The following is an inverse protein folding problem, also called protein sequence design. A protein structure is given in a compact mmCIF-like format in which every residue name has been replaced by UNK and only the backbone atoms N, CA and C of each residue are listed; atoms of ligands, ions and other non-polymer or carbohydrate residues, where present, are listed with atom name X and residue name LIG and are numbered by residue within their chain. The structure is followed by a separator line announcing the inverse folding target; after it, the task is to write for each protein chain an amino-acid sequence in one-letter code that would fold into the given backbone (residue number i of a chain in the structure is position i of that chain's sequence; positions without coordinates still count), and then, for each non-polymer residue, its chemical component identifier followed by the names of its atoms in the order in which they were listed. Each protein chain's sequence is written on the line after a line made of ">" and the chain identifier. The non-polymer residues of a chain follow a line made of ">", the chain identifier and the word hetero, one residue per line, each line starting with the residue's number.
data_IF_484815153295
#
_entry.id   IF_484815153295
#
_cell.length_a   1.000
_cell.length_b   1.000
_cell.length_c   1.000
_cell.angle_alpha   90.00
_cell.angle_beta   90.00
_cell.angle_gamma   90.00
#
_symmetry.space_group_name_H-M   'P 1'
#
loop_
_entity.id
_entity.type
_entity.pdbx_description
1 polymer ?
#
# COMPACT_ATOMS: atom_id res chain seq x y z
N UNK A 1 2.79 10.67 17.39
CA UNK A 1 3.59 9.73 17.48
C UNK A 1 4.28 9.97 15.63
N UNK A 2 2.99 9.56 14.71
CA UNK A 2 3.91 9.57 13.51
C UNK A 2 4.25 10.89 12.86
N UNK A 3 3.97 12.30 13.24
CA UNK A 3 3.83 13.64 12.91
C UNK A 3 4.73 13.68 13.85
N UNK A 4 4.88 13.55 15.14
CA UNK A 4 6.25 13.96 16.06
C UNK A 4 7.57 13.68 15.63
N UNK A 5 7.60 12.59 14.46
CA UNK A 5 8.91 11.67 14.18
C UNK A 5 8.70 12.67 12.94
N UNK A 6 7.68 13.13 12.32
CA UNK A 6 8.31 14.04 11.17
C UNK A 6 8.88 14.97 11.10
N UNK A 7 8.41 15.80 12.29
CA UNK A 7 9.27 17.05 12.62
C UNK A 7 10.29 16.94 13.02
N UNK A 8 10.29 16.16 13.72
CA UNK A 8 12.06 16.05 14.15
C UNK A 8 12.94 15.19 13.18
N UNK A 9 12.18 14.45 12.29
CA UNK A 9 12.80 14.17 11.08
C UNK A 9 13.36 15.43 9.77
N UNK A 10 12.41 16.24 9.92
CA UNK A 10 12.68 17.54 9.21
C UNK A 10 13.81 18.69 9.65
N UNK A 11 13.66 18.88 11.00
CA UNK A 11 14.37 19.46 11.90
C UNK A 11 15.81 18.61 11.79
N UNK A 12 15.99 17.51 11.89
CA UNK A 12 17.28 16.76 12.20
C UNK A 12 18.17 16.40 10.84
N UNK A 13 17.17 16.42 9.65
CA UNK A 13 17.62 16.57 8.14
C UNK A 13 18.37 17.69 8.13
N UNK A 14 17.42 19.26 8.38
CA UNK A 14 18.30 20.75 8.19
C UNK A 14 19.13 20.92 8.96
N UNK A 15 19.69 20.13 10.30
CA UNK A 15 20.95 20.45 11.22
C UNK A 15 22.07 19.78 10.42
N UNK A 16 21.65 18.62 10.30
CA UNK A 16 23.04 17.47 10.31
C UNK A 16 23.26 17.40 8.36
N UNK A 17 22.41 17.62 7.78
CA UNK A 17 22.84 18.15 6.21
C UNK A 17 23.25 19.47 6.49
N UNK A 18 22.98 20.78 6.76
CA UNK A 18 23.40 22.03 6.49
C UNK A 18 24.51 22.55 7.46
N UNK A 19 25.14 21.35 8.71
CA UNK A 19 26.04 21.56 9.35
C UNK A 19 25.49 22.88 10.14
N UNK A 20 24.45 23.17 10.64
CA UNK A 20 24.00 24.18 11.33
C UNK A 20 23.93 23.43 13.06
N UNK A 21 23.95 24.77 13.77
CA UNK A 21 24.24 24.87 15.09
C UNK A 21 25.82 23.86 15.55
N UNK A 22 26.35 24.08 15.05
CA UNK A 22 28.27 23.56 15.26
C UNK A 22 27.87 22.00 14.99
N UNK A 23 26.88 21.71 14.41
CA UNK A 23 27.38 20.31 13.76
C UNK A 23 28.17 20.12 12.24
N UNK A 24 28.98 19.33 12.12
CA UNK A 24 29.50 18.86 10.92
C UNK A 24 28.41 19.02 9.68
N UNK A 25 28.84 19.20 8.83
CA UNK A 25 28.25 19.21 7.19
C UNK A 25 28.16 17.91 6.44
N UNK A 26 27.07 17.07 6.88
CA UNK A 26 27.06 15.74 6.83
C UNK A 26 26.65 14.73 5.05
N UNK A 27 25.95 16.14 4.78
CA UNK A 27 25.16 16.04 3.39
C UNK A 27 24.50 14.75 3.15
N UNK A 28 24.62 13.78 2.10
CA UNK A 28 24.02 13.35 2.60
C UNK A 28 23.72 11.84 3.41
N UNK A 29 25.10 11.61 4.25
CA UNK A 29 24.96 10.62 5.23
C UNK A 29 24.25 11.79 6.91
N UNK A 30 23.77 13.15 6.61
CA UNK A 30 23.01 13.80 7.22
C UNK A 30 21.34 13.19 6.64
N UNK A 31 20.85 13.23 6.07
CA UNK A 31 20.15 12.87 5.70
C UNK A 31 19.58 11.19 6.29
N UNK A 32 20.59 10.40 6.10
CA UNK A 32 20.43 9.11 6.65
C UNK A 32 20.25 9.08 7.89
N UNK A 33 21.04 10.35 8.97
CA UNK A 33 20.79 9.84 10.22
C UNK A 33 19.38 10.58 10.67
N UNK A 34 19.08 11.61 10.01
CA UNK A 34 17.88 12.52 10.07
C UNK A 34 16.89 11.59 10.13
N UNK A 35 16.26 10.84 9.44
CA UNK A 35 15.81 9.33 9.11
C UNK A 35 15.48 8.50 10.04
N UNK A 36 16.72 8.27 10.94
CA UNK A 36 16.68 7.29 11.48
C UNK A 36 16.40 7.64 13.11
N UNK A 37 16.58 9.02 13.52
CA UNK A 37 16.33 9.76 14.61
C UNK A 37 14.42 10.27 14.14
N UNK A 38 14.48 10.38 13.38
CA UNK A 38 12.99 10.70 12.98
C UNK A 38 11.97 9.23 13.45
N UNK A 39 12.52 8.14 13.29
CA UNK A 39 11.92 6.73 13.56
C UNK A 39 12.14 6.46 14.64
N UNK A 40 13.28 6.31 15.01
CA UNK A 40 13.41 6.44 16.63
C UNK A 40 12.32 6.91 17.65
N UNK A 41 12.26 8.42 17.49
CA UNK A 41 11.38 9.26 18.12
C UNK A 41 10.14 8.80 17.84
N UNK A 42 9.17 8.32 16.75
CA UNK A 42 8.25 7.75 16.53
C UNK A 42 8.10 6.28 17.36
N UNK A 43 9.07 5.53 17.59
CA UNK A 43 8.99 4.05 18.02
C UNK A 43 8.96 4.59 19.51
N UNK A 44 9.80 5.31 19.85
CA UNK A 44 9.65 6.03 21.36
C UNK A 44 8.44 6.47 21.91
N UNK A 45 7.72 7.31 21.26
CA UNK A 45 6.22 7.60 21.43
C UNK A 45 5.54 6.79 21.21
N UNK A 46 5.07 5.79 20.61
CA UNK A 46 4.63 4.44 20.22
C UNK A 46 5.06 3.38 21.60
N UNK A 47 6.03 3.04 21.63
CA UNK A 47 6.24 2.53 22.69
C UNK A 47 5.79 3.09 24.39
N UNK A 48 6.21 4.52 24.61
CA UNK A 48 5.54 5.09 25.61
C UNK A 48 3.99 4.80 25.64
N UNK A 49 3.29 5.25 24.42
CA UNK A 49 1.81 5.48 24.63
C UNK A 49 1.77 3.69 25.37
N UNK A 50 2.10 2.27 24.55
CA UNK A 50 2.19 1.12 24.76
C UNK A 50 2.21 0.54 26.26
N UNK A 51 3.17 0.89 26.46
CA UNK A 51 3.49 1.21 27.93
C UNK A 51 2.73 2.17 29.30
N UNK A 52 2.03 2.57 28.54
CA UNK A 52 0.94 3.98 29.25
C UNK A 52 -0.06 3.10 30.26
N UNK A 53 -0.33 3.60 31.40
CA UNK A 53 -1.00 2.79 32.32
C UNK A 53 -2.51 2.41 32.05
N UNK A 54 -3.22 3.05 30.93
CA UNK A 54 -4.71 3.39 30.62
C UNK A 54 -4.32 1.66 29.72
N UNK A 55 -3.48 2.00 29.21
CA UNK A 55 -3.12 0.30 27.53
C UNK A 55 -3.18 -0.80 28.77
N UNK A 56 -1.96 -0.47 29.75
CA UNK A 56 -1.44 -1.67 30.40
C UNK A 56 -2.86 -1.97 31.36
N UNK A 57 -3.85 -1.43 31.71
CA UNK A 57 -4.86 -1.48 32.42
C UNK A 57 -5.85 -2.12 31.92
N UNK A 58 -6.24 -2.29 30.31
CA UNK A 58 -7.07 -2.42 29.14
C UNK A 58 -6.74 -4.19 28.70
N UNK A 59 -5.14 -3.88 28.27
CA UNK A 59 -4.59 -4.93 27.77
C UNK A 59 -3.62 -5.91 28.01
N UNK A 60 -3.28 -5.93 29.21
CA UNK A 60 -2.36 -5.74 30.08
C UNK A 60 -0.82 -5.95 29.61
N UNK A 61 -0.56 -5.24 28.94
CA UNK A 61 0.73 -4.82 27.87
C UNK A 61 2.26 -5.28 28.28
N UNK A 62 2.18 -4.99 29.61
CA UNK A 62 3.37 -5.49 30.91
C UNK A 62 3.80 -6.18 31.06
N UNK A 63 2.49 -7.60 31.07
CA UNK A 63 2.74 -9.18 31.29
C UNK A 63 2.29 -9.81 30.32
N UNK A 64 2.64 -9.58 29.16
CA UNK A 64 2.28 -9.88 27.84
C UNK A 64 4.04 -10.02 27.14
N UNK A 65 4.87 -9.54 27.64
CA UNK A 65 6.47 -9.84 27.27
C UNK A 65 6.76 -11.25 26.91
N UNK A 66 6.06 -12.38 27.15
CA UNK A 66 6.75 -13.55 26.61
C UNK A 66 6.71 -13.74 25.69
N UNK A 67 8.04 -14.20 25.25
CA UNK A 67 8.25 -14.69 23.33
C UNK A 67 7.34 -16.38 23.43
N UNK A 68 6.58 -15.76 22.31
CA UNK A 68 5.79 -17.02 22.49
C UNK A 68 6.17 -17.70 20.86
N UNK A 69 6.63 -18.41 20.64
CA UNK A 69 7.30 -19.24 19.05
C UNK A 69 6.29 -19.37 18.30
N UNK A 70 4.91 -19.98 18.95
CA UNK A 70 3.98 -19.83 18.12
C UNK A 70 3.07 -18.96 17.74
N UNK A 71 3.00 -18.19 18.18
CA UNK A 71 2.56 -16.57 17.59
C UNK A 71 3.21 -16.39 17.05
N UNK A 72 4.40 -16.59 16.98
CA UNK A 72 5.25 -15.09 15.90
C UNK A 72 5.88 -16.08 14.50
N UNK A 73 5.64 -17.41 14.81
CA UNK A 73 5.26 -18.30 13.41
C UNK A 73 4.17 -18.39 12.74
N UNK A 74 2.74 -17.76 13.35
CA UNK A 74 1.48 -17.19 12.67
C UNK A 74 1.65 -15.68 11.91
N UNK A 75 2.04 -15.05 12.94
CA UNK A 75 2.69 -13.70 12.19
C UNK A 75 3.82 -13.72 11.14
N UNK A 76 4.60 -14.33 11.20
CA UNK A 76 5.54 -14.72 10.27
C UNK A 76 4.60 -15.43 8.75
N UNK A 77 4.09 -16.07 8.74
CA UNK A 77 2.51 -17.02 7.88
C UNK A 77 1.99 -15.75 7.02
N UNK A 78 1.88 -15.26 7.83
CA UNK A 78 0.57 -14.08 7.05
C UNK A 78 1.43 -13.36 6.59
N UNK A 79 2.49 -12.63 7.70
CA UNK A 79 3.68 -11.49 6.88
C UNK A 79 4.32 -11.77 5.69
N UNK A 80 5.28 -13.01 5.58
CA UNK A 80 5.78 -13.42 4.82
C UNK A 80 5.49 -13.45 3.32
N UNK A 81 4.17 -13.87 2.95
CA UNK A 81 3.43 -13.68 1.75
C UNK A 81 2.80 -12.51 1.66
N UNK A 82 2.45 -11.70 2.64
CA UNK A 82 2.21 -10.19 2.40
C UNK A 82 3.84 -9.41 1.85
N UNK A 83 4.39 -9.36 2.45
CA UNK A 83 5.85 -8.90 2.14
C UNK A 83 6.70 -8.94 1.22
N UNK A 84 6.48 -10.59 0.92
CA UNK A 84 7.22 -11.24 -0.62
C UNK A 84 6.72 -10.25 -1.54
N UNK A 85 5.02 -10.67 -1.70
CA UNK A 85 4.18 -9.97 -2.78
C UNK A 85 4.40 -8.77 -2.99
N UNK A 86 5.00 -7.96 -2.08
CA UNK A 86 5.17 -6.34 -2.41
C UNK A 86 5.90 -5.95 -2.87
N UNK A 87 7.43 -6.74 -2.10
CA UNK A 87 8.75 -6.63 -2.95
C UNK A 87 8.59 -7.14 -4.40
N UNK A 88 8.27 -8.41 -4.61
CA UNK A 88 8.30 -8.83 -6.23
C UNK A 88 7.39 -7.40 -7.14
N UNK A 89 6.11 -6.86 -6.49
CA UNK A 89 5.31 -5.71 -7.25
C UNK A 89 6.51 -4.58 -7.36
N UNK A 90 7.38 -4.36 -6.00
CA UNK A 90 8.12 -2.90 -6.26
C UNK A 90 9.52 -3.35 -6.73
N UNK A 91 9.93 -4.24 -7.30
CA UNK A 91 11.15 -4.82 -8.09
C UNK A 91 10.71 -4.76 -9.41
N UNK A 92 9.25 -5.43 -9.96
CA UNK A 92 8.75 -5.11 -11.30
C UNK A 92 8.66 -3.39 -11.95
N UNK A 93 8.03 -2.86 -11.36
CA UNK A 93 8.07 -1.77 -10.77
C UNK A 93 9.45 -0.86 -11.33
N UNK A 94 10.44 -1.03 -10.99
CA UNK A 94 11.36 -0.77 -10.57
C UNK A 94 12.06 -1.13 -12.75
N UNK A 95 12.09 -2.35 -12.99
CA UNK A 95 12.13 -3.19 -13.89
C UNK A 95 11.19 -2.24 -15.21
N UNK A 96 10.23 -2.00 -14.88
CA UNK A 96 10.00 -1.14 -15.89
C UNK A 96 10.21 0.11 -16.17
N UNK A 97 10.26 1.02 -15.05
CA UNK A 97 10.77 2.67 -14.78
C UNK A 97 12.51 2.41 -15.53
N UNK A 98 13.58 1.46 -14.92
CA UNK A 98 14.65 1.77 -15.75
C UNK A 98 15.13 0.66 -17.10
N UNK A 99 14.45 -0.29 -16.96
CA UNK A 99 14.49 -1.50 -17.80
C UNK A 99 14.12 -1.25 -19.41
N UNK A 100 12.58 -0.89 -19.24
CA UNK A 100 11.57 -0.62 -20.63
C UNK A 100 11.71 0.91 -20.65
N UNK A 101 11.03 1.65 -19.74
CA UNK A 101 11.48 3.20 -20.33
C UNK A 101 12.40 3.92 -20.64
N UNK A 102 13.09 3.44 -19.62
CA UNK A 102 14.63 3.90 -19.72
C UNK A 102 15.39 3.79 -20.86
N UNK A 103 14.96 2.95 -21.91
CA UNK A 103 15.64 2.33 -23.57
C UNK A 103 14.64 3.42 -24.28
N UNK A 104 14.07 4.31 -23.89
CA UNK A 104 13.13 5.29 -24.49
C UNK A 104 13.55 6.90 -24.56
N UNK A 105 15.08 6.77 -23.51
CA UNK A 105 15.40 8.23 -23.12
C UNK A 105 15.37 8.54 -22.28
N UNK A 106 15.76 9.88 -21.65
CA UNK A 106 15.65 10.07 -20.64
C UNK A 106 15.11 11.35 -20.08
N UNK A 107 14.18 11.67 -21.34
CA UNK A 107 13.32 12.37 -21.52
C UNK A 107 11.71 11.60 -20.96
N UNK A 108 11.66 10.19 -21.82
CA UNK A 108 10.69 9.75 -21.18
C UNK A 108 10.76 9.24 -19.85
N UNK A 109 12.28 8.98 -19.12
CA UNK A 109 12.41 8.85 -17.72
C UNK A 109 11.55 9.67 -16.31
N UNK A 110 11.86 10.70 -17.26
CA UNK A 110 12.01 12.13 -16.32
C UNK A 110 10.15 12.74 -16.46
N UNK A 111 9.60 12.37 -17.55
CA UNK A 111 8.41 12.35 -17.58
C UNK A 111 7.62 10.97 -16.74
N UNK A 112 8.37 9.95 -17.03
CA UNK A 112 7.98 8.78 -15.94
C UNK A 112 7.65 9.09 -14.52
N UNK A 113 8.66 9.72 -14.44
CA UNK A 113 9.45 10.29 -12.84
C UNK A 113 7.84 11.33 -12.17
N UNK A 114 7.83 12.21 -12.96
CA UNK A 114 6.55 13.27 -12.88
C UNK A 114 5.37 12.82 -12.40
N UNK A 115 4.88 11.83 -13.44
CA UNK A 115 4.02 11.18 -13.22
C UNK A 115 3.63 10.35 -12.14
N UNK A 116 4.74 9.54 -12.32
CA UNK A 116 4.95 8.85 -10.53
C UNK A 116 4.97 9.74 -9.35
N UNK A 117 5.21 11.10 -9.33
CA UNK A 117 5.16 11.85 -8.17
C UNK A 117 3.59 12.21 -8.17
N UNK A 118 3.26 12.46 -9.17
CA UNK A 118 1.16 13.00 -9.24
C UNK A 118 0.68 11.84 -8.34
N UNK A 119 0.59 10.60 -9.24
CA UNK A 119 -0.16 9.54 -8.64
C UNK A 119 0.14 8.86 -7.38
N UNK A 120 1.76 8.96 -6.83
CA UNK A 120 1.48 8.83 -5.65
C UNK A 120 1.22 9.50 -4.79
N UNK A 121 1.24 10.61 -4.93
CA UNK A 121 0.44 12.07 -3.78
C UNK A 121 -0.80 11.45 -4.02
N UNK A 122 -1.79 10.94 -5.09
CA UNK A 122 -3.02 10.96 -5.14
C UNK A 122 -3.19 9.65 -4.29
N UNK A 123 -2.53 8.83 -4.69
CA UNK A 123 -2.99 7.14 -3.93
C UNK A 123 -2.81 7.30 -2.27
N UNK A 124 -2.06 8.19 -2.24
CA UNK A 124 -2.11 8.32 -0.48
C UNK A 124 -2.81 8.08 0.63
N UNK A 125 -4.17 8.68 0.18
CA UNK A 125 -5.28 8.84 1.24
C UNK A 125 -6.27 7.68 0.49
N UNK A 126 -6.11 7.18 -0.33
CA UNK A 126 -6.99 6.20 -0.84
C UNK A 126 -6.20 4.47 0.58
N UNK A 127 -4.84 4.40 0.60
CA UNK A 127 -4.48 3.73 0.83
C UNK A 127 -4.00 3.78 2.82
N UNK A 128 -4.88 5.42 2.97
CA UNK A 128 -4.95 5.49 4.24
C UNK A 128 -6.18 4.64 4.55
N UNK A 129 -7.32 5.08 3.62
CA UNK A 129 -8.79 4.04 3.80
C UNK A 129 -8.42 2.87 4.14
N UNK A 130 -7.87 2.17 3.07
CA UNK A 130 -7.25 0.87 3.30
C UNK A 130 -6.84 0.18 4.13
N UNK A 131 -6.06 1.32 4.65
CA UNK A 131 -5.04 0.31 5.75
C UNK A 131 -6.62 0.78 7.33
N UNK A 132 -7.50 1.51 7.25
CA UNK A 132 -8.25 1.66 8.36
C UNK A 132 -9.54 0.70 7.87
N UNK A 133 -9.83 0.19 6.83
CA UNK A 133 -10.48 -0.87 6.71
C UNK A 133 -10.05 -2.27 6.83
N UNK A 134 -8.60 -2.42 7.10
CA UNK A 134 -8.17 -3.41 7.08
C UNK A 134 -8.34 -4.13 8.68
N UNK A 135 -7.92 -2.41 9.52
CA UNK A 135 -8.39 -3.04 10.98
C UNK A 135 -9.89 -3.36 11.03
N UNK A 136 -10.51 -2.42 10.50
CA UNK A 136 -12.27 -2.55 10.86
C UNK A 136 -12.89 -4.01 10.49
N UNK A 137 -12.25 -3.95 9.31
CA UNK A 137 -12.78 -5.54 8.92
C UNK A 137 -12.67 -6.82 9.61
N UNK A 138 -10.91 -6.55 10.30
CA UNK A 138 -10.61 -7.87 11.03
C UNK A 138 -11.26 -7.61 12.49
N UNK A 139 -11.47 -6.50 12.99
CA UNK A 139 -12.38 -6.53 14.25
C UNK A 139 -13.41 -6.84 13.86
N UNK A 140 -14.18 -6.63 12.87
CA UNK A 140 -15.89 -7.09 12.55
C UNK A 140 -15.90 -8.56 12.24
N UNK A 141 -14.87 -9.29 11.36
CA UNK A 141 -14.91 -10.41 11.52
C UNK A 141 -14.63 -11.08 12.61
N UNK A 142 -13.53 -10.73 13.60
CA UNK A 142 -13.17 -11.17 14.42
C UNK A 142 -14.19 -11.41 15.52
N UNK A 143 -15.75 -10.41 15.61
CA UNK A 143 -16.83 -10.38 16.48
C UNK A 143 -17.78 -11.56 15.72
N UNK A 144 -17.42 -12.25 14.88
CA UNK A 144 -18.42 -13.20 13.78
C UNK A 144 -19.27 -12.17 12.88
N UNK A 145 -19.24 -10.84 12.80
CA UNK A 145 -20.61 -9.90 11.84
C UNK A 145 -19.86 -9.67 10.35
N UNK A 146 -19.79 -10.59 9.61
CA UNK A 146 -18.99 -10.91 8.07
C UNK A 146 -20.15 -9.90 7.50
N UNK A 147 -21.08 -9.78 7.76
CA UNK A 147 -22.23 -8.81 6.99
C UNK A 147 -21.53 -7.46 7.33
N UNK A 148 -21.41 -7.08 8.47
CA UNK A 148 -20.96 -5.49 8.54
C UNK A 148 -19.68 -5.44 7.82
N UNK A 149 -18.40 -6.26 7.54
CA UNK A 149 -17.69 -6.50 7.14
C UNK A 149 -17.72 -5.93 5.68
N UNK A 150 -18.59 -6.66 4.95
CA UNK A 150 -19.10 -6.37 3.24
C UNK A 150 -19.96 -4.83 3.54
N UNK A 151 -20.73 -4.48 4.19
CA UNK A 151 -20.95 -2.84 4.34
C UNK A 151 -19.86 -2.05 4.05
N UNK A 152 -18.94 -2.25 5.39
CA UNK A 152 -18.08 -1.51 5.38
C UNK A 152 -17.05 -1.22 4.08
N UNK A 153 -16.75 -2.77 3.50
CA UNK A 153 -15.56 -2.47 2.53
C UNK A 153 -16.80 -1.70 1.22
N UNK A 154 -18.08 -2.07 0.94
CA UNK A 154 -18.82 -1.22 -0.10
C UNK A 154 -18.33 0.36 0.54
N UNK A 155 -19.34 0.90 1.48
CA UNK A 155 -18.93 2.54 1.84
C UNK A 155 -17.34 3.16 1.67
N UNK A 156 -16.57 2.45 1.78
CA UNK A 156 -14.78 2.75 1.47
C UNK A 156 -14.77 2.76 0.63
N UNK A 157 -15.53 2.05 -0.46
CA UNK A 157 -15.53 1.65 -1.80
C UNK A 157 -15.93 2.77 -2.93
N UNK A 158 -17.11 3.08 -2.27
CA UNK A 158 -17.64 4.39 -2.95
C UNK A 158 -17.16 5.73 -2.88
N UNK A 159 -16.40 6.21 -1.63
CA UNK A 159 -15.26 7.01 -0.94
C UNK A 159 -14.02 7.03 -2.51
N UNK A 160 -13.63 6.12 -2.19
CA UNK A 160 -12.19 5.81 -2.72
C UNK A 160 -12.36 5.54 -4.76
N UNK A 161 -13.89 5.70 -4.84
CA UNK A 161 -14.10 5.35 -6.15
C UNK A 161 -14.04 7.01 -6.53
N UNK A 162 -15.13 7.60 -5.34
CA UNK A 162 -15.50 9.21 -5.82
C UNK A 162 -14.33 10.09 -5.61
N UNK A 163 -13.15 9.99 -4.95
CA UNK A 163 -11.91 10.61 -4.82
C UNK A 163 -11.24 10.22 -6.21
N UNK A 164 -11.09 8.99 -5.99
CA UNK A 164 -10.24 8.74 -7.39
C UNK A 164 -10.43 8.91 -8.91
N UNK A 165 -12.00 9.28 -8.63
CA UNK A 165 -12.66 9.33 -10.11
C UNK A 165 -12.32 11.29 -10.15
N UNK A 166 -12.53 11.99 -9.31
CA UNK A 166 -12.46 12.87 -9.30
C UNK A 166 -10.94 13.71 -9.53
N UNK A 167 -9.88 12.94 -9.20
CA UNK A 167 -8.32 12.95 -9.16
C UNK A 167 -8.08 12.68 -10.62
N UNK A 168 -8.93 11.41 -11.45
CA UNK A 168 -8.61 11.07 -12.75
C UNK A 168 -8.72 12.20 -13.63
N UNK A 169 -9.91 12.71 -12.89
CA UNK A 169 -10.76 13.87 -14.46
C UNK A 169 -9.98 14.85 -14.22
N UNK A 170 -8.87 15.37 -12.60
CA UNK A 170 -8.05 16.41 -12.64
C UNK A 170 -6.77 16.19 -13.45
N UNK A 171 -6.37 14.61 -13.32
CA UNK A 171 -5.62 14.48 -14.69
C UNK A 171 -5.41 14.33 -16.05
N UNK A 172 -6.84 14.39 -16.27
CA UNK A 172 -7.32 14.06 -17.01
C UNK A 172 -7.38 15.72 -17.94
N UNK A 173 -8.18 16.63 -17.48
CA UNK A 173 -8.42 17.69 -17.76
C UNK A 173 -7.16 19.30 -17.55
N UNK A 174 -6.31 18.58 -16.91
CA UNK A 174 -4.92 19.37 -16.17
C UNK A 174 -3.80 18.87 -16.79
N UNK A 175 -3.74 17.96 -17.54
CA UNK A 175 -2.39 17.37 -17.62
C UNK A 175 -1.54 18.24 -18.91
N UNK A 176 -1.70 19.18 -19.55
CA UNK A 176 -0.58 19.79 -19.81
C UNK A 176 -0.07 21.15 -18.84
N UNK A 177 -0.80 21.34 -17.88
CA UNK A 177 -0.47 22.44 -16.75
C UNK A 177 -0.02 21.61 -16.02
N UNK A 178 -0.07 20.45 -15.32
CA UNK A 178 0.77 19.55 -14.59
C UNK A 178 1.67 19.24 -14.94
N UNK A 179 2.27 19.20 -16.31
CA UNK A 179 3.26 18.65 -16.81
C UNK A 179 4.33 20.06 -17.15
N UNK A 180 3.91 21.30 -17.73
CA UNK A 180 4.44 22.30 -17.80
C UNK A 180 4.69 23.19 -16.19
N UNK A 181 3.96 22.53 -15.42
CA UNK A 181 4.93 22.70 -14.01
C UNK A 181 5.86 21.67 -13.44
N UNK A 182 6.21 20.53 -13.84
CA UNK A 182 6.86 19.56 -13.33
C UNK A 182 8.18 20.36 -14.35
N UNK A 183 8.38 20.23 -15.39
CA UNK A 183 9.49 21.05 -16.50
C UNK A 183 8.54 21.82 -17.85
N UNK A 184 10.30 22.32 -18.12
CA UNK A 184 9.84 23.30 -19.47
C UNK A 184 10.18 22.64 -20.31
N UNK A 185 10.67 21.24 -20.35
CA UNK A 185 10.96 20.77 -21.90
C UNK A 185 10.13 19.76 -22.58
N UNK A 186 9.45 20.54 -23.56
CA UNK A 186 8.42 20.16 -25.16
C UNK A 186 8.48 18.62 -25.19
N UNK A 187 9.50 17.83 -25.14
CA UNK A 187 9.37 16.80 -25.34
C UNK A 187 9.10 15.86 -24.26
N UNK A 188 9.35 16.01 -22.44
CA UNK A 188 9.13 15.87 -21.37
C UNK A 188 7.65 15.98 -21.19
N UNK A 189 6.77 17.17 -21.63
CA UNK A 189 5.69 17.65 -21.47
C UNK A 189 5.07 16.43 -22.33
N UNK A 190 5.28 16.75 -23.05
CA UNK A 190 4.61 15.74 -24.98
C UNK A 190 4.30 13.80 -24.05
N UNK A 191 5.83 13.37 -23.93
CA UNK A 191 4.97 11.87 -23.54
C UNK A 191 4.89 12.06 -22.12
N UNK A 192 4.61 12.90 -21.03
CA UNK A 192 4.11 12.89 -19.71
C UNK A 192 2.87 13.05 -20.36
N UNK A 193 2.23 13.97 -20.72
CA UNK A 193 0.56 14.10 -21.01
C UNK A 193 -0.01 12.91 -21.79
N UNK A 194 0.60 12.32 -22.70
CA UNK A 194 0.10 11.20 -22.91
C UNK A 194 0.07 9.83 -21.97
N UNK A 195 1.29 9.85 -20.71
CA UNK A 195 1.17 8.85 -20.09
C UNK A 195 -0.04 9.81 -19.23
N UNK A 196 -0.48 10.92 -18.54
CA UNK A 196 -0.95 11.00 -17.39
C UNK A 196 -2.45 10.60 -18.09
N UNK A 197 -2.79 10.32 -19.57
CA UNK A 197 -4.04 9.92 -19.29
C UNK A 197 -4.35 8.66 -19.88
N UNK A 198 -3.31 7.94 -19.77
CA UNK A 198 -3.40 6.59 -18.98
C UNK A 198 -3.40 6.40 -17.22
N UNK A 199 -3.02 7.28 -16.85
CA UNK A 199 -3.15 7.31 -15.25
C UNK A 199 -4.21 8.14 -15.13
N UNK A 200 -4.89 8.96 -15.70
CA UNK A 200 -6.63 9.04 -15.27
C UNK A 200 -7.21 8.12 -15.41
N UNK A 201 -7.14 6.97 -16.45
CA UNK A 201 -7.89 5.71 -16.30
C UNK A 201 -7.56 5.17 -14.90
N UNK A 202 -6.04 4.09 -15.44
CA UNK A 202 -6.07 3.36 -14.04
C UNK A 202 -6.13 3.98 -12.45
N UNK A 203 -6.32 5.33 -12.53
CA UNK A 203 -6.48 5.77 -11.11
C UNK A 203 -8.21 5.27 -10.08
N UNK A 204 -8.88 4.89 -10.89
CA UNK A 204 -10.40 4.42 -10.48
C UNK A 204 -10.11 2.94 -10.02
N UNK A 205 -9.45 1.95 -11.27
CA UNK A 205 -9.26 0.57 -10.96
C UNK A 205 -8.17 0.55 -9.65
N UNK A 206 -7.49 1.23 -9.91
CA UNK A 206 -6.22 1.18 -8.47
C UNK A 206 -7.03 1.68 -7.11
N UNK A 207 -8.04 2.24 -7.21
CA UNK A 207 -8.72 2.48 -5.98
C UNK A 207 -9.52 1.30 -5.77
N UNK A 208 -10.20 0.55 -6.55
CA UNK A 208 -10.85 -0.57 -6.82
C UNK A 208 -9.56 -1.44 -5.75
N UNK A 209 -8.79 -1.71 -6.28
CA UNK A 209 -7.37 -2.69 -6.45
C UNK A 209 -7.36 -2.79 -4.70
N UNK A 210 -6.93 -1.44 -4.37
CA UNK A 210 -6.70 -0.82 -2.70
C UNK A 210 -7.66 -1.12 -1.81
N UNK A 211 -9.10 -1.10 -2.20
CA UNK A 211 -9.87 -1.28 -1.33
C UNK A 211 -10.46 -2.62 -0.97
N UNK A 212 -10.60 -3.48 -2.27
CA UNK A 212 -10.58 -4.97 -1.99
C UNK A 212 -9.53 -5.86 -1.33
N UNK A 213 -8.02 -4.94 -1.71
CA UNK A 213 -6.93 -5.68 -1.16
C UNK A 213 -6.48 -5.44 0.65
N UNK A 214 -7.26 -4.23 0.93
CA UNK A 214 -7.50 -3.69 2.47
C UNK A 214 -8.65 -4.66 3.32
N UNK A 215 -9.78 -4.77 2.24
CA UNK A 215 -10.72 -5.43 3.11
C UNK A 215 -9.98 -7.26 2.95
N UNK A 216 -9.62 -7.91 1.98
CA UNK A 216 -9.12 -8.64 2.15
C UNK A 216 -7.64 -9.33 2.96
N UNK A 217 -7.02 -8.41 3.44
CA UNK A 217 -6.12 -8.21 4.37
C UNK A 217 -6.78 -8.36 5.77
N UNK A 218 -7.70 -7.67 5.87
CA UNK A 218 -8.41 -7.60 6.95
C UNK A 218 -9.20 -8.88 7.75
N UNK A 219 -9.41 -9.31 6.30
CA UNK A 219 -9.82 -11.06 6.84
C UNK A 219 -9.11 -12.41 6.65
N UNK A 220 -7.62 -11.66 6.98
CA UNK A 220 -6.56 -13.33 6.70
C UNK A 220 -6.36 -13.59 5.58
N UNK A 221 -6.61 -12.87 4.21
CA UNK A 221 -6.48 -13.81 3.34
C UNK A 221 -5.53 -13.04 1.66
N UNK A 222 -4.45 -12.90 3.02
CA UNK A 222 -2.97 -12.19 2.70
C UNK A 222 -2.21 -13.39 1.44
N UNK A 223 -2.31 -14.65 1.52
CA UNK A 223 -1.56 -15.47 0.46
C UNK A 223 -1.78 -15.04 -1.02
N UNK A 224 -3.97 -15.07 -0.97
CA UNK A 224 -4.11 -14.77 -2.05
C UNK A 224 -3.62 -13.22 -3.13
N UNK A 225 -3.50 -12.10 -1.71
CA UNK A 225 -3.01 -11.20 -2.51
C UNK A 225 -1.76 -10.90 -2.74
N UNK A 226 -0.66 -12.06 -1.96
CA UNK A 226 0.64 -12.23 -2.50
C UNK A 226 0.82 -12.27 -4.02
N UNK A 227 0.47 -14.13 -3.99
CA UNK A 227 -0.13 -14.34 -5.27
C UNK A 227 -0.28 -13.57 -6.44
N UNK A 228 -1.60 -13.23 -6.32
CA UNK A 228 -2.10 -12.36 -7.45
C UNK A 228 -1.80 -11.33 -7.85
N UNK A 229 -0.93 -10.68 -6.69
CA UNK A 229 0.20 -9.39 -6.58
C UNK A 229 1.34 -9.76 -7.62
N UNK A 230 2.06 -10.83 -7.30
CA UNK A 230 3.18 -11.18 -7.65
C UNK A 230 2.54 -11.64 -9.36
N UNK A 231 1.86 -12.60 -9.67
CA UNK A 231 1.54 -13.15 -11.14
C UNK A 231 1.24 -11.71 -11.96
N UNK A 232 0.38 -10.76 -11.41
CA UNK A 232 0.25 -9.45 -12.33
C UNK A 232 1.35 -8.86 -12.00
N UNK A 233 2.19 -8.59 -11.40
CA UNK A 233 3.55 -8.14 -12.09
C UNK A 233 4.49 -8.66 -12.88
N UNK A 234 4.60 -9.69 -12.80
CA UNK A 234 5.52 -11.44 -13.66
C UNK A 234 5.00 -11.21 -14.57
N UNK A 235 3.88 -11.45 -15.27
CA UNK A 235 2.91 -11.77 -15.91
C UNK A 235 2.64 -11.07 -17.10
N UNK A 236 1.84 -9.48 -16.89
CA UNK A 236 1.33 -8.77 -17.18
C UNK A 236 1.93 -7.45 -16.98
N UNK A 237 2.85 -6.83 -15.99
CA UNK A 237 3.38 -5.57 -15.94
C UNK A 237 5.46 -6.30 -16.30
N UNK A 238 5.91 -7.38 -16.07
CA UNK A 238 7.01 -7.93 -16.47
C UNK A 238 7.01 -8.29 -18.05
N UNK A 239 6.50 -9.30 -18.45
CA UNK A 239 6.15 -9.64 -19.87
C UNK A 239 5.00 -9.59 -20.39
N UNK A 240 4.24 -8.89 -20.06
CA UNK A 240 3.42 -8.02 -21.42
C UNK A 240 3.97 -6.37 -21.61
N UNK A 241 4.66 -6.04 -20.86
CA UNK A 241 5.94 -4.64 -20.72
C UNK A 241 6.17 -4.83 -21.50
N UNK A 242 7.27 -5.94 -21.72
CA UNK A 242 8.44 -6.57 -22.42
C UNK A 242 8.25 -7.06 -24.09
N UNK A 243 6.76 -7.52 -24.10
CA UNK A 243 5.85 -8.12 -25.78
C UNK A 243 5.62 -6.61 -25.86
N UNK A 244 4.99 -5.96 -25.81
CA UNK A 244 4.35 -4.42 -26.01
C UNK A 244 5.64 -3.68 -26.68
N UNK A 245 7.08 -3.78 -25.71
CA UNK A 245 7.76 -2.77 -26.10
C UNK A 245 8.72 -3.55 -27.52
N UNK A 246 9.12 -4.97 -27.52
CA UNK A 246 9.22 -5.29 -28.80
C UNK A 246 7.96 -5.64 -29.71
N UNK A 247 6.47 -5.88 -29.79
CA UNK A 247 5.85 -5.42 -30.86
C UNK A 247 5.27 -4.56 -31.56
N UNK A 248 5.20 -3.60 -30.62
CA UNK A 248 4.86 -1.98 -30.95
C UNK A 248 6.16 -1.08 -30.57
N UNK A 249 7.14 -1.02 -30.83
CA UNK A 249 8.04 -0.08 -30.56
C UNK A 249 7.38 1.42 -30.91
N UNK A 250 6.65 1.35 -31.64
CA UNK A 250 5.97 2.94 -32.08
C UNK A 250 5.29 3.59 -31.12
N UNK A 251 4.70 2.61 -30.35
CA UNK A 251 4.30 3.53 -28.78
C UNK A 251 5.07 4.44 -27.62
N UNK A 252 6.52 4.10 -27.92
CA UNK A 252 7.46 4.41 -27.21
C UNK A 252 7.42 3.85 -25.52
N UNK A 253 7.31 5.20 -24.67
CA UNK A 253 6.95 5.18 -23.31
C UNK A 253 5.55 5.20 -22.53
N UNK A 254 4.61 4.60 -23.73
CA UNK A 254 3.36 4.44 -23.58
C UNK A 254 2.81 2.72 -23.12
N UNK A 255 3.79 1.88 -23.86
CA UNK A 255 3.67 0.86 -23.98
C UNK A 255 3.77 0.38 -22.57
N UNK A 256 4.95 0.78 -21.64
CA UNK A 256 5.11 0.00 -20.09
C UNK A 256 4.10 0.76 -19.07
N UNK A 257 3.58 1.95 -19.84
CA UNK A 257 2.41 2.24 -18.90
C UNK A 257 0.73 1.69 -18.91
N UNK A 258 0.48 1.12 -20.44
CA UNK A 258 -0.52 0.26 -20.54
C UNK A 258 -0.21 -0.82 -19.78
N UNK A 259 0.70 -1.97 -20.23
CA UNK A 259 1.32 -3.04 -19.78
C UNK A 259 0.71 -2.91 -17.95
N UNK A 260 1.30 -1.69 -17.21
CA UNK A 260 0.53 -1.08 -15.82
C UNK A 260 -0.46 -0.98 -15.66
N UNK A 261 -1.15 -0.26 -16.35
CA UNK A 261 -2.72 -0.07 -16.26
C UNK A 261 -3.22 -1.37 -16.24
N UNK A 262 -2.93 -2.26 -17.38
CA UNK A 262 -3.96 -3.28 -17.19
C UNK A 262 -3.81 -4.49 -16.28
N UNK A 263 -2.14 -4.57 -15.81
CA UNK A 263 -1.78 -5.45 -14.40
C UNK A 263 -2.86 -4.89 -13.34
N UNK A 264 -2.53 -3.24 -13.38
CA UNK A 264 -3.78 -2.93 -12.10
C UNK A 264 -5.03 -3.27 -12.25
N UNK A 265 -5.39 -3.48 -13.30
CA UNK A 265 -7.21 -4.00 -13.54
C UNK A 265 -7.33 -5.03 -13.35
N UNK A 266 -6.58 -6.01 -13.89
CA UNK A 266 -6.10 -6.94 -13.61
C UNK A 266 -6.60 -7.66 -11.99
N UNK A 267 -5.42 -7.78 -11.66
CA UNK A 267 -5.66 -7.92 -10.39
C UNK A 267 -6.40 -6.97 -9.38
N UNK A 268 -6.94 -6.30 -9.63
CA UNK A 268 -7.97 -5.21 -9.15
C UNK A 268 -9.50 -6.22 -9.56
N UNK A 269 -9.63 -6.72 -10.75
CA UNK A 269 -10.44 -7.57 -11.11
C UNK A 269 -10.78 -8.93 -10.30
N UNK A 270 -9.48 -9.26 -10.48
CA UNK A 270 -9.18 -10.87 -9.60
C UNK A 270 -9.55 -10.78 -7.73
N UNK A 271 -9.16 -9.92 -7.46
CA UNK A 271 -9.54 -9.18 -6.23
C UNK A 271 -11.05 -8.73 -5.62
N UNK A 272 -11.66 -7.99 -6.87
CA UNK A 272 -13.33 -8.05 -6.86
C UNK A 272 -13.94 -9.45 -6.78
N UNK A 273 -13.43 -9.80 -8.19
CA UNK A 273 -13.90 -11.49 -8.06
C UNK A 273 -13.54 -12.44 -6.36
N UNK A 274 -12.33 -12.59 -5.87
CA UNK A 274 -12.56 -13.27 -5.16
C UNK A 274 -13.00 -12.86 -3.57
N UNK A 275 -13.38 -11.06 -3.49
CA UNK A 275 -14.26 -10.51 -2.57
C UNK A 275 -15.71 -11.37 -2.73
N UNK A 276 -16.38 -10.80 -3.87
CA UNK A 276 -17.34 -11.77 -4.18
C UNK A 276 -17.42 -13.17 -3.92
N UNK A 277 -16.42 -13.78 -4.27
CA UNK A 277 -16.92 -15.53 -4.47
C UNK A 277 -16.79 -15.68 -2.92
N UNK A 278 -17.07 -14.98 -1.90
CA UNK A 278 -17.11 -14.98 -0.36
C UNK A 278 -16.15 -16.13 0.14
N UNK A 279 -15.53 -16.91 -0.37
CA UNK A 279 -14.77 -17.91 0.00
C UNK A 279 -13.48 -17.54 0.96
N UNK A 280 -13.47 -15.98 0.87
CA UNK A 280 -12.75 -15.45 2.44
C UNK A 280 -13.31 -15.54 3.30
N UNK A 281 -14.77 -15.46 3.64
CA UNK A 281 -15.52 -16.04 4.82
C UNK A 281 -14.88 -17.17 5.20
N UNK A 282 -14.48 -18.08 4.75
CA UNK A 282 -14.44 -19.57 5.44
C UNK A 282 -12.68 -19.57 6.03
N UNK A 283 -12.34 -18.85 6.30
CA UNK A 283 -11.31 -18.64 6.71
C UNK A 283 -10.56 -18.26 7.66
N UNK A 284 -10.48 -18.92 8.33
CA UNK A 284 -10.30 -19.22 10.11
C UNK A 284 -8.59 -19.47 10.82
N UNK A 285 -8.35 -17.99 10.83
CA UNK A 285 -6.49 -17.77 10.90
C UNK A 285 -6.37 -18.56 12.52
N UNK A 286 -7.13 -18.53 13.10
CA UNK A 286 -6.75 -19.09 14.68
C UNK A 286 -7.46 -20.01 14.62
N UNK A 287 -7.31 -21.69 14.28
CA UNK A 287 -8.33 -22.50 14.67
C UNK A 287 -8.80 -22.28 16.22
N UNK A 288 -10.49 -21.47 16.19
CA UNK A 288 -11.10 -21.34 17.86
C UNK A 288 -10.62 -23.09 18.24
N UNK A 289 -9.20 -23.08 19.21
CA UNK A 289 -9.10 -24.08 19.59
C UNK A 289 -10.67 -23.92 20.86
N UNK A 290 -11.33 -24.70 20.48
CA UNK A 290 -13.13 -24.96 20.83
C UNK A 290 -12.51 -25.25 22.69
N UNK A 291 -13.04 -23.59 23.27
CA UNK A 291 -12.94 -23.30 24.65
C UNK A 291 -14.47 -23.87 25.21
N UNK A 292 -14.53 -25.39 25.19
CA UNK A 292 -14.94 -25.94 25.68
C UNK A 292 -15.40 -25.61 27.06
N UNK A 293 -16.69 -24.30 27.28
CA UNK A 293 -16.77 -24.20 28.41
C UNK A 293 -17.70 -25.57 28.85
N UNK A 294 -17.41 -25.96 29.89
CA UNK A 294 -17.87 -26.88 30.65
C UNK A 294 -18.97 -26.41 31.17
N UNK A 295 -20.33 -26.76 29.77
CA UNK A 295 -21.54 -26.77 30.50
C UNK A 295 -21.31 -27.91 31.96
N UNK A 296 -21.62 -27.65 33.01
CA UNK A 296 -21.45 -27.95 34.22
C UNK A 296 -23.15 -28.31 34.06
N UNK A 297 -23.28 -29.70 33.72
CA UNK A 297 -24.42 -29.95 34.22
C UNK A 297 -24.58 -31.00 35.77
N UNK A 298 -25.23 -30.47 36.10
CA UNK A 298 -25.64 -30.88 37.82
C UNK A 298 -25.90 -29.49 38.94
N UNK A 299 -27.20 -29.20 38.81
CA UNK A 299 -27.47 -30.13 40.39
C UNK A 299 -29.12 -29.85 40.03
N UNK A 300 -30.24 -30.95 39.84
CA UNK A 300 -31.20 -30.39 40.54
C UNK A 300 -30.96 -30.02 42.08
N UNK A 301 -31.43 -29.11 42.29
CA UNK A 301 -31.85 -28.99 44.02
C UNK A 301 -33.82 -28.62 44.23
N UNK A 302 -33.87 -29.14 44.90
CA UNK A 302 -35.30 -29.51 45.34
C UNK A 302 -36.63 -28.90 45.46
#
# INVERSE_FOLDING_TARGET
>A
ASLCGQVVNVTANYVLIFGKFGFPEMGIAGAGWGTFIGIGVAACVNMSLYLSSNINATFKSRRTLNIDFGKMYDLLKVGLPAGFGLMVNVAFWGVILFGLVGKFGTEALAATSAVLSYTSLSVMPVVGISMALTAAVGKTIGRGRKDIAIKQTRVCLKVALLYMGLVGICFFVFRNALMAFWSTDDKVIEAGVNILVCAAIYQAFHAARTIYSGSLRGAGDTVWLAIISAVGAILILGLGGWLIVLFFPSLGALGPWIAATVSIIAVGLANRWRFKSKKWMDIDLFKRRAVSVPIQNGAAVE
#
